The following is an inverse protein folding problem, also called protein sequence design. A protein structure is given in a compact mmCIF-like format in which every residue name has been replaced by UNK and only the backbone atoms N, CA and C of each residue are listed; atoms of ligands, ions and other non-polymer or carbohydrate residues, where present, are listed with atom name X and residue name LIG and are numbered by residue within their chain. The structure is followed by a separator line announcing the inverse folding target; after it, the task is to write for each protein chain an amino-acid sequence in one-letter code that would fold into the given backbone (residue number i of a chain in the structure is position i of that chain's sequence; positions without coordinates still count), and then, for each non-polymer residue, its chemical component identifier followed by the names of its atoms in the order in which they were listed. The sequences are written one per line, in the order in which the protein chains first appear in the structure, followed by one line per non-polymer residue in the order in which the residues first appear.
data_IF_130822856665
#
_entry.id   IF_130822856665
#
_cell.length_a   1.000
_cell.length_b   1.000
_cell.length_c   1.000
_cell.angle_alpha   90.00
_cell.angle_beta   90.00
_cell.angle_gamma   90.00
#
_symmetry.space_group_name_H-M   'P 1'
#
loop_
_entity.id
_entity.type
_entity.pdbx_description
1 polymer ?
#
# COMPACT_ATOMS: atom_id res chain seq x y z
N UNK A 1 -43.04 7.17 17.51
CA UNK A 1 -41.65 7.16 17.94
C UNK A 1 -40.99 5.12 17.32
N UNK A 2 -40.85 5.72 15.84
CA UNK A 2 -39.54 4.35 15.87
C UNK A 2 -38.16 5.13 16.50
N UNK A 3 -37.86 4.11 17.34
CA UNK A 3 -36.89 4.11 17.81
C UNK A 3 -35.73 3.83 16.86
N UNK A 4 -34.54 4.91 16.81
CA UNK A 4 -33.82 4.96 16.18
C UNK A 4 -32.67 3.84 16.46
N UNK A 5 -32.93 2.69 15.49
CA UNK A 5 -31.74 1.71 15.45
C UNK A 5 -30.31 2.40 15.83
N UNK A 6 -30.33 2.11 17.44
CA UNK A 6 -28.78 2.33 17.42
C UNK A 6 -27.73 1.37 16.46
N UNK A 7 -26.49 2.75 16.04
CA UNK A 7 -25.75 2.36 14.78
C UNK A 7 -24.54 1.72 15.14
N UNK A 8 -24.27 0.16 15.23
CA UNK A 8 -23.81 -0.74 15.80
C UNK A 8 -22.01 -0.22 15.16
N UNK A 9 -21.16 0.11 16.39
CA UNK A 9 -19.37 0.32 16.36
C UNK A 9 -19.30 -0.86 14.55
N UNK A 10 -18.44 0.28 13.66
CA UNK A 10 -18.05 -0.39 12.80
C UNK A 10 -16.18 -0.99 13.31
N UNK A 11 -15.96 -1.88 12.88
CA UNK A 11 -14.27 -1.97 13.05
C UNK A 11 -13.55 -1.90 11.71
N UNK A 12 -12.66 -1.37 11.51
CA UNK A 12 -11.91 -0.73 10.55
C UNK A 12 -10.21 -1.36 10.89
N UNK A 13 -9.67 -1.85 9.56
CA UNK A 13 -8.53 -2.17 9.15
C UNK A 13 -8.11 -1.53 8.34
N UNK A 14 -6.37 -0.90 8.64
CA UNK A 14 -6.02 -0.17 8.11
C UNK A 14 -5.57 -0.64 6.82
N UNK A 15 -5.01 -2.11 6.56
CA UNK A 15 -4.05 -3.03 6.06
C UNK A 15 -3.60 -3.96 6.30
N UNK A 16 -1.96 -3.57 6.71
CA UNK A 16 -1.69 -4.90 7.12
C UNK A 16 -1.62 -5.08 8.09
N UNK A 17 -1.77 -6.55 8.79
CA UNK A 17 -1.84 -7.30 10.11
C UNK A 17 -0.81 -8.83 9.69
N UNK A 18 -0.13 -8.40 11.34
CA UNK A 18 1.53 -9.52 11.08
C UNK A 18 0.52 -10.75 11.92
N UNK A 19 0.35 -11.13 10.72
CA UNK A 19 -0.05 -12.65 10.26
C UNK A 19 0.55 -13.48 9.30
N UNK A 20 0.90 -14.92 9.12
CA UNK A 20 1.62 -14.83 8.20
C UNK A 20 1.06 -15.30 6.54
N UNK A 21 -0.31 -15.04 6.58
CA UNK A 21 -1.00 -15.22 5.42
C UNK A 21 -1.96 -14.18 4.78
N UNK A 22 -2.29 -14.05 3.64
CA UNK A 22 -3.93 -13.68 3.80
C UNK A 22 -5.35 -14.26 4.38
N UNK A 23 -5.44 -15.46 3.63
CA UNK A 23 -6.59 -16.72 4.43
C UNK A 23 -6.19 -16.64 6.21
N UNK A 24 -5.20 -16.62 6.76
CA UNK A 24 -5.01 -16.56 8.32
C UNK A 24 -5.45 -15.11 8.58
N UNK A 25 -5.31 -14.17 7.71
CA UNK A 25 -5.90 -12.62 8.05
C UNK A 25 -7.44 -12.66 8.37
N UNK A 26 -7.86 -13.24 7.06
CA UNK A 26 -9.57 -13.51 7.01
C UNK A 26 -10.40 -14.09 7.74
N UNK A 27 -10.15 -15.16 7.68
CA UNK A 27 -10.20 -15.92 9.26
C UNK A 27 -10.61 -15.20 10.14
N UNK A 28 -9.32 -15.00 10.58
CA UNK A 28 -9.15 -14.15 12.01
C UNK A 28 -9.56 -13.22 12.03
N UNK A 29 -9.83 -12.26 11.42
CA UNK A 29 -10.00 -10.88 11.36
C UNK A 29 -11.89 -11.27 11.12
N UNK A 30 -12.42 -12.19 10.81
CA UNK A 30 -13.72 -12.36 10.32
C UNK A 30 -14.38 -12.74 11.87
N UNK A 31 -13.32 -14.45 12.05
CA UNK A 31 -14.04 -14.51 13.42
C UNK A 31 -14.30 -13.89 14.90
N UNK A 32 -13.04 -12.91 14.77
CA UNK A 32 -13.23 -11.67 15.84
C UNK A 32 -14.35 -10.73 15.51
N UNK A 33 -14.40 -9.84 14.63
CA UNK A 33 -15.13 -8.89 14.35
C UNK A 33 -16.34 -9.39 13.47
N UNK A 34 -16.90 -10.01 13.30
CA UNK A 34 -18.15 -10.12 12.99
C UNK A 34 -19.57 -9.32 13.50
N UNK A 35 -20.39 -9.42 13.49
CA UNK A 35 -20.90 -8.65 12.44
C UNK A 35 -20.77 -7.01 11.99
N UNK A 36 -19.67 -6.55 12.80
CA UNK A 36 -19.24 -5.09 12.57
C UNK A 36 -18.07 -4.86 11.96
N UNK A 37 -17.96 -5.93 10.79
CA UNK A 37 -17.03 -5.91 9.64
C UNK A 37 -18.05 -5.14 8.46
N UNK A 38 -17.15 -4.24 7.74
CA UNK A 38 -18.13 -3.64 6.53
C UNK A 38 -16.84 -3.89 5.65
N UNK A 39 -15.30 -4.13 5.77
CA UNK A 39 -14.21 -4.38 4.40
C UNK A 39 -13.25 -5.04 5.52
N UNK A 40 -12.57 -5.33 4.56
CA UNK A 40 -11.45 -6.61 4.97
C UNK A 40 -10.03 -6.77 3.52
N UNK A 41 -9.02 -5.81 4.83
CA UNK A 41 -7.86 -6.23 4.10
C UNK A 41 -7.51 -7.70 4.16
N UNK A 42 -6.43 -7.99 3.07
CA UNK A 42 -5.74 -8.72 3.22
C UNK A 42 -4.55 -9.12 3.95
N UNK A 43 -4.33 -8.08 4.96
CA UNK A 43 -3.69 -8.00 6.04
C UNK A 43 -1.71 -7.83 5.25
N UNK A 44 -1.57 -7.45 3.82
CA UNK A 44 -0.48 -7.00 2.94
C UNK A 44 0.86 -8.31 3.62
N UNK A 45 0.27 -9.17 3.43
CA UNK A 45 1.31 -10.35 4.48
C UNK A 45 2.66 -10.41 3.08
N UNK A 46 3.51 -11.02 3.31
CA UNK A 46 4.91 -11.62 2.35
C UNK A 46 5.65 -10.31 2.46
N UNK A 47 5.92 -10.00 0.63
CA UNK A 47 7.18 -8.62 0.75
C UNK A 47 6.39 -7.34 0.87
N UNK A 48 4.87 -7.27 1.58
CA UNK A 48 4.13 -6.16 1.45
C UNK A 48 4.09 -5.26 3.52
N UNK A 49 4.94 -6.90 3.77
CA UNK A 49 5.03 -6.91 5.48
C UNK A 49 4.98 -5.87 6.35
N UNK A 50 5.77 -4.91 5.28
CA UNK A 50 6.37 -3.40 6.12
C UNK A 50 6.32 -2.58 4.92
N UNK A 51 4.97 -2.42 4.58
CA UNK A 51 4.32 -1.24 3.17
C UNK A 51 5.37 -0.97 2.30
N UNK A 52 5.66 0.15 2.23
CA UNK A 52 6.36 0.66 1.16
C UNK A 52 7.78 0.26 1.15
N UNK A 53 8.42 -0.52 1.79
CA UNK A 53 9.80 -1.18 1.88
C UNK A 53 10.18 -1.74 0.60
N UNK A 54 9.41 -2.78 0.09
CA UNK A 54 9.57 -3.76 -1.06
C UNK A 54 9.88 -2.32 -1.86
N UNK A 55 9.32 -1.15 -2.30
CA UNK A 55 9.30 -0.60 -3.13
C UNK A 55 10.74 0.04 -3.65
N UNK A 56 11.65 -0.20 -2.48
CA UNK A 56 12.78 0.05 -2.55
C UNK A 56 13.50 -0.55 -3.62
N UNK A 57 13.34 -1.76 -3.38
CA UNK A 57 13.95 -2.92 -4.75
C UNK A 57 13.37 -2.77 -6.06
N UNK A 58 12.17 -2.17 -6.38
CA UNK A 58 11.44 -2.10 -7.28
C UNK A 58 12.18 -0.82 -7.51
N UNK A 59 12.40 0.03 -7.26
CA UNK A 59 12.83 1.09 -8.12
C UNK A 59 14.25 1.22 -8.19
N UNK A 60 15.07 0.52 -7.21
CA UNK A 60 16.55 -0.05 -7.74
C UNK A 60 16.58 -0.61 -8.76
N UNK A 61 15.63 -1.81 -8.99
CA UNK A 61 15.67 -2.24 -10.23
C UNK A 61 15.35 -1.80 -11.52
N UNK A 62 14.69 -0.31 -11.43
CA UNK A 62 14.84 0.14 -12.65
C UNK A 62 15.67 0.72 -13.45
N UNK A 63 16.14 1.02 -14.70
CA UNK A 63 17.36 1.04 -15.33
C UNK A 63 17.72 2.43 -15.30
N UNK A 64 16.97 3.02 -14.97
CA UNK A 64 17.05 4.76 -15.31
C UNK A 64 17.23 5.14 -13.83
N UNK A 65 17.63 4.20 -12.58
CA UNK A 65 17.55 4.86 -11.17
C UNK A 65 18.91 4.07 -11.15
N UNK A 66 19.86 4.70 -9.84
CA UNK A 66 20.75 3.97 -9.24
C UNK A 66 20.98 4.52 -7.94
N UNK A 67 21.90 3.56 -7.05
CA UNK A 67 22.61 4.31 -5.92
C UNK A 67 22.93 5.53 -5.82
N UNK A 68 22.68 6.34 -4.88
CA UNK A 68 22.98 7.58 -4.97
C UNK A 68 24.71 7.62 -3.56
N UNK A 69 25.55 6.28 -3.89
CA UNK A 69 26.63 6.11 -2.95
C UNK A 69 27.31 7.52 -2.55
N UNK A 70 27.39 8.62 -3.11
CA UNK A 70 27.85 9.75 -2.69
C UNK A 70 27.22 10.85 -1.91
N UNK A 71 26.13 10.49 -1.42
CA UNK A 71 24.95 11.21 -0.33
C UNK A 71 24.57 10.33 1.49
N UNK A 72 24.59 11.17 2.04
CA UNK A 72 24.72 9.75 3.22
C UNK A 72 23.20 9.76 3.24
N UNK A 73 22.72 8.45 4.03
CA UNK A 73 21.62 8.00 4.01
C UNK A 73 20.60 8.72 4.40
N UNK A 74 19.56 8.39 4.50
CA UNK A 74 18.34 8.92 5.13
C UNK A 74 18.22 8.46 6.40
N UNK A 75 18.16 9.47 7.30
CA UNK A 75 18.04 8.97 8.88
C UNK A 75 16.37 8.45 9.09
N UNK A 76 15.87 7.59 9.08
CA UNK A 76 14.74 7.40 9.78
C UNK A 76 14.13 7.11 11.14
N UNK A 77 13.88 8.14 11.60
CA UNK A 77 13.67 8.16 12.88
C UNK A 77 12.28 8.46 13.27
N UNK A 78 11.94 7.85 14.57
CA UNK A 78 10.65 8.38 15.11
C UNK A 78 10.58 9.72 16.13
N UNK A 79 8.99 9.80 16.56
CA UNK A 79 8.96 11.25 16.78
C UNK A 79 9.95 11.69 18.22
N UNK A 80 10.59 10.66 18.65
CA UNK A 80 11.34 11.07 20.13
C UNK A 80 13.13 11.05 19.94
N UNK A 81 12.96 10.78 18.48
CA UNK A 81 14.37 10.77 17.90
C UNK A 81 15.27 9.75 17.61
N UNK A 82 14.50 8.50 18.07
CA UNK A 82 14.80 7.23 17.88
C UNK A 82 15.12 6.67 16.06
N UNK A 83 16.51 6.26 16.08
CA UNK A 83 17.05 6.31 14.77
C UNK A 83 16.20 4.70 14.48
N UNK A 84 15.64 4.15 13.47
CA UNK A 84 14.97 3.20 13.15
C UNK A 84 15.91 2.30 12.11
N UNK A 85 16.12 3.22 11.24
CA UNK A 85 16.68 2.62 9.65
C UNK A 85 17.40 3.86 9.51
N UNK A 86 18.76 3.62 8.68
CA UNK A 86 18.95 4.19 7.74
C UNK A 86 18.92 3.66 6.24
N UNK A 87 18.62 4.81 5.13
CA UNK A 87 18.27 3.96 3.82
C UNK A 87 18.53 4.78 3.22
N UNK A 88 19.58 3.55 2.23
CA UNK A 88 20.43 4.09 0.97
C UNK A 88 19.40 5.03 0.09
N UNK A 89 19.92 6.05 -0.33
CA UNK A 89 19.19 7.13 -1.31
C UNK A 89 18.93 6.02 -2.92
N UNK A 90 18.58 6.87 -3.42
CA UNK A 90 17.87 6.74 -4.96
C UNK A 90 18.27 7.68 -6.13
N UNK A 91 18.78 7.86 -6.99
CA UNK A 91 18.70 9.28 -8.20
C UNK A 91 18.19 8.38 -9.32
N UNK A 92 18.29 9.58 -9.96
CA UNK A 92 17.98 9.07 -11.99
C UNK A 92 19.30 9.28 -12.18
N UNK A 93 19.77 8.72 -12.86
CA UNK A 93 21.05 8.33 -13.76
C UNK A 93 21.53 9.33 -14.60
N UNK A 94 22.01 9.86 -14.78
CA UNK A 94 22.63 10.99 -15.40
C UNK A 94 22.31 11.08 -17.05
N UNK A 95 21.19 11.75 -17.55
CA UNK A 95 20.63 12.20 -18.73
C UNK A 95 19.60 10.50 -19.34
N UNK A 96 18.87 9.71 -18.11
CA UNK A 96 18.29 8.92 -17.94
C UNK A 96 16.72 9.52 -18.33
N UNK A 97 15.64 8.84 -18.93
CA UNK A 97 14.69 9.40 -19.00
C UNK A 97 13.53 8.22 -17.71
N UNK A 98 12.72 8.32 -17.16
CA UNK A 98 12.03 7.68 -16.53
C UNK A 98 10.83 7.49 -17.13
N UNK A 99 10.17 6.09 -17.32
CA UNK A 99 9.00 5.81 -18.28
C UNK A 99 8.40 4.86 -17.10
N UNK A 100 6.98 5.30 -17.38
CA UNK A 100 6.22 4.42 -15.95
C UNK A 100 6.03 3.01 -16.95
N UNK A 101 6.23 2.73 -17.73
CA UNK A 101 6.21 1.32 -18.26
C UNK A 101 7.22 0.29 -17.92
N UNK A 102 8.36 1.18 -17.12
CA UNK A 102 9.03 0.37 -17.03
C UNK A 102 9.18 0.69 -14.82
N UNK A 103 8.04 0.82 -14.34
CA UNK A 103 8.26 0.84 -12.84
C UNK A 103 7.31 -0.40 -12.82
N UNK A 104 7.56 -0.95 -11.97
CA UNK A 104 6.94 -2.66 -11.67
C UNK A 104 6.32 -2.88 -10.23
N UNK A 105 5.48 -1.60 -9.54
CA UNK A 105 4.95 -2.36 -8.02
C UNK A 105 4.41 -3.21 -8.46
N UNK A 106 3.48 -4.00 -8.85
CA UNK A 106 2.91 -5.28 -8.57
C UNK A 106 1.63 -5.37 -7.68
N UNK A 107 1.43 -4.05 -7.62
CA UNK A 107 0.04 -3.93 -6.87
C UNK A 107 -1.57 -4.40 -7.73
N UNK A 108 -1.56 -4.30 -8.78
CA UNK A 108 -3.00 -4.99 -9.27
C UNK A 108 -3.17 -6.36 -9.15
N UNK A 109 -1.69 -7.27 -9.80
CA UNK A 109 -1.17 -8.12 -9.62
C UNK A 109 -1.49 -9.28 -8.22
N UNK A 110 -0.90 -8.88 -7.19
CA UNK A 110 -1.21 -8.63 -5.69
C UNK A 110 -2.89 -8.48 -5.35
N UNK A 111 -3.16 -7.70 -5.54
CA UNK A 111 -4.69 -7.94 -5.15
C UNK A 111 -5.54 -8.56 -5.94
N UNK A 112 -5.42 -8.79 -7.37
CA UNK A 112 -5.99 -9.66 -8.03
C UNK A 112 -5.80 -11.01 -7.76
N UNK A 113 -4.46 -11.77 -7.11
CA UNK A 113 -4.13 -13.11 -6.56
C UNK A 113 -5.12 -12.59 -4.84
N UNK A 114 -5.06 -11.82 -4.17
CA UNK A 114 -5.76 -11.83 -3.03
C UNK A 114 -7.45 -11.44 -3.08
N UNK A 115 -8.12 -11.41 -4.09
CA UNK A 115 -9.31 -11.29 -4.20
C UNK A 115 -10.03 -12.92 -4.48
N UNK A 116 -9.30 -13.74 -5.60
CA UNK A 116 -9.72 -14.81 -5.50
C UNK A 116 -9.69 -15.70 -4.32
N UNK A 117 -8.39 -15.56 -3.30
CA UNK A 117 -8.85 -15.67 -2.27
C UNK A 117 -10.11 -15.88 -1.55
N UNK A 118 -10.14 -14.01 -1.57
CA UNK A 118 -11.62 -13.57 -0.77
C UNK A 118 -12.74 -13.90 -1.12
N UNK A 119 -13.00 -14.04 -2.25
CA UNK A 119 -14.09 -14.32 -3.07
C UNK A 119 -14.30 -15.97 -2.62
N UNK A 120 -13.80 -16.88 -2.97
CA UNK A 120 -13.90 -18.50 -2.54
C UNK A 120 -13.75 -18.48 -0.99
N UNK A 121 -13.72 -17.50 -0.12
CA UNK A 121 -14.15 -17.83 1.71
C UNK A 121 -15.36 -16.78 1.57
N UNK A 122 -15.87 -16.19 1.16
CA UNK A 122 -17.24 -15.67 0.91
C UNK A 122 -18.31 -16.38 0.19
N UNK A 123 -17.83 -17.02 -0.64
CA UNK A 123 -18.88 -18.73 -1.02
C UNK A 123 -18.89 -19.55 -0.28
N UNK A 124 -17.47 -19.53 0.56
CA UNK A 124 -18.23 -20.76 0.91
C UNK A 124 -18.81 -20.75 2.62
N UNK A 125 -19.06 -18.72 2.99
CA UNK A 125 -19.73 -18.41 4.15
C UNK A 125 -18.65 -18.38 5.42
N UNK A 126 -17.76 -18.65 4.70
CA UNK A 126 -16.60 -17.98 5.96
C UNK A 126 -16.75 -16.38 6.13
N UNK A 127 -16.59 -15.11 5.15
CA UNK A 127 -17.26 -14.22 5.17
C UNK A 127 -18.22 -13.79 4.88
N UNK A 128 -18.92 -13.30 5.52
CA UNK A 128 -20.22 -12.45 5.35
C UNK A 128 -20.12 -11.81 4.06
N UNK A 129 -22.02 -12.16 2.91
CA UNK A 129 -21.82 -11.19 1.82
C UNK A 129 -21.43 -9.79 1.80
N UNK A 130 -21.70 -9.57 2.80
CA UNK A 130 -22.22 -7.49 2.73
C UNK A 130 -20.50 -7.09 3.19
N UNK A 131 -19.53 -7.82 3.22
CA UNK A 131 -18.54 -7.36 3.17
C UNK A 131 -17.56 -7.10 2.18
N UNK A 132 -16.92 -6.09 2.41
CA UNK A 132 -15.69 -5.80 0.56
C UNK A 132 -14.64 -5.98 1.27
N UNK A 133 -13.99 -6.54 0.11
CA UNK A 133 -12.57 -7.03 0.05
C UNK A 133 -11.60 -5.42 0.28
N UNK A 134 -11.12 -5.22 1.31
CA UNK A 134 -9.94 -3.68 1.09
C UNK A 134 -8.94 -3.76 0.40
N UNK A 135 -8.51 -2.81 -0.45
CA UNK A 135 -7.19 -2.84 -0.91
C UNK A 135 -6.57 -1.40 -0.44
N UNK A 136 -5.61 -1.97 -0.13
CA UNK A 136 -4.80 -0.58 0.30
C UNK A 136 -3.29 -0.32 -0.09
N UNK A 137 -3.00 1.23 -0.45
CA UNK A 137 -2.26 1.65 -1.50
C UNK A 137 -1.29 3.05 -1.24
N UNK A 138 -0.52 2.82 -1.09
CA UNK A 138 0.16 4.46 -0.74
C UNK A 138 0.05 5.35 -1.93
N UNK A 139 0.33 6.48 -1.60
CA UNK A 139 0.19 7.47 -2.33
C UNK A 139 2.14 7.13 -3.35
N UNK A 140 1.60 7.72 -4.43
CA UNK A 140 3.07 8.07 -5.26
C UNK A 140 4.20 8.68 -4.74
N UNK A 141 4.05 9.56 -3.54
CA UNK A 141 4.58 10.05 -2.65
C UNK A 141 5.91 9.38 -1.70
N UNK A 142 5.06 8.70 -1.21
CA UNK A 142 5.66 7.51 -0.34
C UNK A 142 6.97 7.11 -0.55
N UNK A 143 7.08 5.79 -1.52
CA UNK A 143 8.38 5.61 -1.58
C UNK A 143 8.97 6.47 -2.14
N UNK A 144 8.69 7.83 -3.26
CA UNK A 144 9.37 8.71 -3.44
C UNK A 144 10.19 9.55 -2.33
N UNK A 145 9.67 10.10 -1.34
CA UNK A 145 10.10 10.61 -0.20
C UNK A 145 11.35 9.54 0.27
N UNK A 146 10.69 8.78 0.91
CA UNK A 146 11.70 7.96 1.86
C UNK A 146 12.87 7.67 0.91
N UNK A 147 12.69 6.77 -0.72
CA UNK A 147 14.19 6.60 -1.23
C UNK A 147 14.55 7.22 -2.02
N UNK A 148 13.96 8.49 -3.01
CA UNK A 148 15.13 9.44 -3.92
C UNK A 148 15.95 10.61 -3.10
N UNK A 149 16.37 10.75 -3.30
CA UNK A 149 17.22 12.20 -3.26
C UNK A 149 16.64 13.02 -3.72
N UNK A 150 16.01 14.18 -2.94
CA UNK A 150 15.61 15.36 -3.27
C UNK A 150 14.71 16.07 -4.43
N UNK A 151 16.59 16.51 -5.06
CA UNK A 151 16.52 16.86 -6.46
C UNK A 151 15.82 15.84 -7.32
N UNK A 152 15.56 15.03 -7.31
CA UNK A 152 15.11 13.52 -8.00
C UNK A 152 13.74 13.63 -8.32
N UNK A 153 13.14 13.81 -6.77
CA UNK A 153 11.40 13.76 -6.62
C UNK A 153 10.43 13.81 -7.38
N UNK A 154 11.12 15.55 -7.80
CA UNK A 154 9.96 15.95 -9.01
C UNK A 154 9.82 15.11 -10.64
N UNK A 155 10.96 14.29 -10.92
CA UNK A 155 10.96 13.35 -11.71
C UNK A 155 10.23 12.49 -11.56
N UNK A 156 10.35 11.76 -10.59
CA UNK A 156 9.36 10.29 -10.06
C UNK A 156 8.30 10.56 -10.15
N UNK A 157 7.65 11.23 -9.22
CA UNK A 157 6.22 11.51 -9.40
C UNK A 157 4.91 11.49 -10.29
N UNK A 158 5.19 12.23 -11.15
CA UNK A 158 4.38 12.19 -11.94
C UNK A 158 4.79 10.72 -13.34
N UNK A 159 5.81 9.92 -12.90
CA UNK A 159 5.71 8.89 -13.95
C UNK A 159 5.25 7.72 -12.74
N UNK A 160 5.70 7.63 -11.42
CA UNK A 160 4.74 7.03 -10.52
C UNK A 160 3.54 6.82 -10.74
N UNK A 161 3.23 8.15 -10.04
CA UNK A 161 1.79 8.49 -10.60
C UNK A 161 0.96 8.50 -11.72
N UNK A 162 1.47 8.13 -12.88
CA UNK A 162 0.82 7.64 -13.93
C UNK A 162 0.83 6.06 -13.96
N UNK A 163 2.01 5.60 -13.48
CA UNK A 163 1.84 4.02 -13.30
C UNK A 163 1.15 3.29 -12.38
N UNK A 164 0.89 4.63 -10.89
CA UNK A 164 -0.11 3.96 -10.22
C UNK A 164 -1.93 3.89 -10.55
N UNK A 165 -1.61 5.04 -11.32
CA UNK A 165 -3.04 5.32 -12.10
C UNK A 165 -3.19 4.17 -12.99
N UNK A 166 -2.38 3.35 -13.75
CA UNK A 166 -2.92 2.22 -14.23
C UNK A 166 -2.63 0.85 -13.33
N UNK A 167 -2.49 0.82 -12.61
CA UNK A 167 -2.34 -0.02 -11.12
C UNK A 167 -3.74 0.07 -10.91
N UNK A 168 -5.01 1.11 -10.28
CA UNK A 168 -5.77 0.79 -10.05
C UNK A 168 -6.97 0.61 -11.10
N UNK A 169 -6.53 1.27 -12.51
CA UNK A 169 -7.41 1.03 -13.60
C UNK A 169 -7.51 -0.57 -13.81
N UNK A 170 -6.25 -1.25 -13.97
CA UNK A 170 -6.32 -2.85 -14.01
C UNK A 170 -7.20 -3.58 -13.13
N UNK A 171 -6.94 -3.12 -11.54
CA UNK A 171 -7.66 -3.38 -10.46
C UNK A 171 -9.42 -3.05 -11.15
N UNK A 172 -10.11 -1.79 -10.78
CA UNK A 172 -11.02 -1.67 -11.76
C UNK A 172 -11.57 -2.66 -12.44
N UNK A 173 -10.85 -2.70 -13.41
CA UNK A 173 -11.41 -3.86 -14.78
C UNK A 173 -11.52 -4.81 -14.27
N UNK A 174 -10.64 -5.79 -13.62
CA UNK A 174 -10.46 -7.01 -13.14
C UNK A 174 -11.38 -7.63 -12.01
N UNK A 175 -11.77 -6.54 -11.19
CA UNK A 175 -12.29 -6.64 -9.63
C UNK A 175 -13.69 -6.54 -9.92
N UNK A 176 -15.20 -7.06 -9.10
CA UNK A 176 -16.05 -6.36 -9.09
C UNK A 176 -16.21 -4.72 -8.01
N UNK A 177 -16.42 -3.92 -8.91
CA UNK A 177 -16.38 -2.78 -8.34
C UNK A 177 -17.28 -2.74 -6.98
N UNK A 178 -18.53 -3.00 -7.11
CA UNK A 178 -19.40 -3.01 -5.77
C UNK A 178 -19.16 -3.74 -4.68
N UNK A 179 -18.04 -4.83 -4.91
CA UNK A 179 -17.53 -5.87 -3.67
C UNK A 179 -16.01 -5.77 -3.02
N UNK A 180 -15.30 -4.43 -3.75
CA UNK A 180 -13.73 -3.78 -3.40
C UNK A 180 -14.03 -2.29 -2.90
N UNK A 181 -13.29 -1.86 -2.48
CA UNK A 181 -12.95 -1.18 -1.41
C UNK A 181 -11.41 -0.58 -1.68
N UNK A 182 -11.40 0.53 -2.32
CA UNK A 182 -10.07 1.13 -2.54
C UNK A 182 -9.44 1.93 -1.21
N UNK A 183 -8.29 2.01 -1.03
CA UNK A 183 -7.54 3.00 0.96
C UNK A 183 -6.48 3.50 0.20
N UNK A 184 -6.11 4.73 0.55
CA UNK A 184 -5.17 5.53 0.10
C UNK A 184 -4.58 5.73 1.43
N UNK A 185 -2.94 5.44 1.37
CA UNK A 185 -2.20 5.56 2.97
C UNK A 185 -1.31 6.61 2.50
N UNK A 186 -2.06 7.84 3.26
CA UNK A 186 -1.30 9.14 3.45
C UNK A 186 -0.45 9.51 4.17
N UNK A 187 0.43 8.24 5.02
CA UNK A 187 1.63 8.47 5.50
C UNK A 187 2.27 9.26 5.70
N UNK A 188 3.16 9.49 4.28
CA UNK A 188 4.40 10.53 4.12
C UNK A 188 3.76 11.69 4.04
N UNK A 189 2.89 12.43 3.44
CA UNK A 189 2.40 13.63 3.18
C UNK A 189 2.26 13.93 4.21
N UNK A 190 1.62 13.01 5.61
CA UNK A 190 1.45 14.08 7.13
C UNK A 190 2.80 14.16 8.05
N UNK A 191 3.16 13.55 7.47
CA UNK A 191 4.66 13.84 8.34
C UNK A 191 5.92 14.79 7.37
N UNK A 192 5.32 14.41 6.03
CA UNK A 192 6.15 15.97 5.45
C UNK A 192 5.67 17.33 5.67
N UNK A 193 4.48 17.44 5.92
CA UNK A 193 3.42 18.16 6.35
C UNK A 193 4.09 19.19 8.08
N UNK A 194 4.32 18.36 8.77
CA UNK A 194 4.82 18.84 9.64
C UNK A 194 6.21 18.28 9.70
N UNK A 195 7.14 18.42 8.30
CA UNK A 195 8.08 18.90 8.73
C UNK A 195 9.36 18.01 8.75
N UNK A 196 8.81 16.65 8.72
CA UNK A 196 9.56 15.05 8.84
C UNK A 196 10.78 15.12 7.85
N UNK A 197 11.31 15.66 6.42
CA UNK A 197 12.43 15.64 5.49
C UNK A 197 12.52 16.65 5.18
#
# INVERSE_FOLDING_TARGET
MTAATAQKPIVHFVGSIPLPDAETVFRTLTTATAPRLKRLPDGETGIRKTWIRFLQQVLADNPAIEIASDVPPFKFTQWDGTLLREIRRLRVKAGARLDPATIKTGYADMAIGSWGLFDRLQQEGVIPAGVKFQISLPTPIAPTYNYMVPADRPALIPVLTAHMLGEVAAIAKALPNDRIALQWDVCQEVIAWEGYY
#
